data_IF_510104452914
#
_entry.id   IF_510104452914
#
_cell.length_a   1.000
_cell.length_b   1.000
_cell.length_c   1.000
_cell.angle_alpha   90.00
_cell.angle_beta   90.00
_cell.angle_gamma   90.00
#
_symmetry.space_group_name_H-M   'P 1'
#
loop_
_entity.id
_entity.type
_entity.pdbx_description
1 polymer ?
#
# COMPACT_ATOMS: atom_id res chain seq x y z
N UNK A 1 -3.17 34.94 -29.73
CA UNK A 1 -3.74 33.65 -29.74
C UNK A 1 -2.37 32.93 -28.45
N UNK A 2 -2.64 32.38 -27.85
CA UNK A 2 -1.81 32.27 -26.55
C UNK A 2 -1.35 30.96 -26.49
N UNK A 3 0.00 31.14 -26.23
CA UNK A 3 0.96 29.61 -26.26
C UNK A 3 0.12 28.74 -24.94
N UNK A 4 -0.28 27.33 -25.40
CA UNK A 4 -0.07 26.38 -24.19
C UNK A 4 1.05 25.98 -23.60
N UNK A 5 1.39 26.67 -22.13
CA UNK A 5 2.01 26.20 -21.72
C UNK A 5 1.74 25.00 -20.57
N UNK A 6 2.29 23.77 -21.38
CA UNK A 6 1.96 22.51 -20.32
C UNK A 6 3.02 22.41 -19.59
N UNK A 7 2.74 22.79 -18.66
CA UNK A 7 3.68 22.89 -16.75
C UNK A 7 3.15 21.24 -16.92
N UNK A 8 4.23 20.59 -17.03
CA UNK A 8 4.78 19.19 -16.42
C UNK A 8 4.17 19.11 -14.86
N UNK A 9 2.87 17.71 -15.23
CA UNK A 9 2.68 18.05 -13.26
C UNK A 9 3.72 16.86 -12.89
N UNK A 10 3.94 17.44 -11.67
CA UNK A 10 5.01 16.64 -10.83
C UNK A 10 4.11 15.42 -10.03
N UNK A 11 3.97 13.89 -10.54
CA UNK A 11 3.63 12.80 -9.67
C UNK A 11 4.67 12.56 -8.76
N UNK A 12 3.62 12.55 -7.36
CA UNK A 12 4.38 12.73 -6.18
C UNK A 12 3.96 10.96 -5.57
N UNK A 13 4.04 10.05 -6.18
CA UNK A 13 4.04 8.94 -5.29
C UNK A 13 3.53 8.45 -4.01
N UNK A 14 2.22 8.11 -3.10
CA UNK A 14 1.98 7.99 -1.82
C UNK A 14 2.59 6.83 -2.01
N UNK A 15 2.72 6.25 -0.93
CA UNK A 15 2.95 4.68 0.23
C UNK A 15 2.13 4.05 1.22
N UNK A 16 1.08 3.37 1.15
CA UNK A 16 0.72 3.08 2.27
C UNK A 16 1.34 1.61 2.85
N UNK A 17 1.82 1.04 4.20
CA UNK A 17 2.41 0.17 4.54
C UNK A 17 1.79 -0.22 5.38
N UNK A 18 1.70 -1.34 5.72
CA UNK A 18 1.22 -2.30 7.04
C UNK A 18 2.06 -2.76 7.82
N UNK A 19 2.46 -2.14 9.15
CA UNK A 19 3.51 -3.03 9.99
C UNK A 19 2.79 -4.09 10.58
N UNK A 20 3.67 -4.82 10.39
CA UNK A 20 3.78 -6.60 11.70
C UNK A 20 4.94 -7.23 11.68
N UNK A 21 4.40 -8.71 11.97
CA UNK A 21 5.67 -9.53 12.23
C UNK A 21 5.33 -10.62 11.35
N UNK A 22 5.99 -11.39 10.35
CA UNK A 22 5.33 -12.42 9.75
C UNK A 22 5.91 -13.69 10.37
N UNK A 23 6.12 -14.07 11.29
CA UNK A 23 6.51 -15.11 11.79
C UNK A 23 4.97 -15.87 13.04
N UNK A 24 4.54 -16.89 12.68
CA UNK A 24 3.05 -17.44 12.98
C UNK A 24 2.82 -17.12 14.20
N UNK A 25 3.93 -17.04 15.40
CA UNK A 25 3.40 -16.90 16.74
C UNK A 25 2.93 -15.43 17.02
N UNK A 26 3.09 -14.26 16.02
CA UNK A 26 2.37 -12.67 16.04
C UNK A 26 1.11 -13.01 15.27
N UNK A 27 0.43 -13.72 14.73
CA UNK A 27 -0.78 -14.03 14.40
C UNK A 27 -1.58 -13.72 15.64
N UNK A 28 -2.20 -12.83 15.18
CA UNK A 28 -3.95 -12.02 15.60
C UNK A 28 -3.22 -10.79 17.04
N UNK A 29 -1.77 -10.73 16.98
CA UNK A 29 -1.22 -9.68 18.02
C UNK A 29 -1.76 -8.44 17.48
N UNK A 30 -1.87 -7.74 18.31
CA UNK A 30 -2.06 -5.69 18.27
C UNK A 30 -1.20 -5.39 17.24
N UNK A 31 0.16 -6.15 17.28
CA UNK A 31 1.14 -5.74 16.49
C UNK A 31 1.09 -5.77 14.88
N UNK A 32 0.33 -6.72 14.54
CA UNK A 32 -0.09 -7.49 13.09
C UNK A 32 -1.29 -6.44 12.06
N UNK A 33 -2.39 -5.73 13.41
CA UNK A 33 -2.76 -4.94 12.44
C UNK A 33 -2.90 -4.26 11.50
N UNK A 34 -1.34 -3.70 11.18
CA UNK A 34 -0.91 -3.44 10.14
C UNK A 34 -1.29 -4.03 8.70
N UNK A 35 -1.23 -5.29 8.88
CA UNK A 35 -1.50 -6.14 7.62
C UNK A 35 -2.90 -6.29 7.46
N UNK A 36 -3.44 -5.72 8.38
CA UNK A 36 -5.35 -6.54 8.59
C UNK A 36 -5.71 -5.01 7.61
N UNK A 37 -5.07 -3.97 8.06
CA UNK A 37 -5.52 -2.87 7.20
C UNK A 37 -5.45 -2.35 5.97
N UNK A 38 -4.09 -3.22 5.14
CA UNK A 38 -3.45 -3.30 4.01
C UNK A 38 -4.71 -4.11 3.27
N UNK A 39 -4.63 -4.92 4.14
CA UNK A 39 -5.45 -6.36 3.37
C UNK A 39 -7.07 -5.63 3.54
N UNK A 40 -7.78 -4.92 3.89
CA UNK A 40 -8.74 -4.59 3.94
C UNK A 40 -9.23 -3.06 3.00
N UNK A 41 -7.60 -2.43 2.63
CA UNK A 41 -7.85 -2.02 1.52
C UNK A 41 -7.63 -1.81 0.62
N UNK A 42 -6.75 -2.79 0.05
CA UNK A 42 -6.56 -3.43 -0.72
C UNK A 42 -8.00 -4.11 -1.56
N UNK A 43 -8.64 -4.94 -0.50
CA UNK A 43 -10.37 -5.92 -0.95
C UNK A 43 -11.08 -4.28 -1.26
N UNK A 44 -11.10 -3.37 -0.86
CA UNK A 44 -12.19 -2.01 -0.81
C UNK A 44 -11.46 -1.76 -2.19
N UNK A 45 -10.68 -1.64 -2.73
CA UNK A 45 -9.87 -0.82 -3.45
C UNK A 45 -10.08 -1.91 -4.94
N UNK A 46 -10.64 -3.12 -4.74
CA UNK A 46 -10.09 -4.44 -5.62
C UNK A 46 -9.16 -4.23 -6.40
N UNK A 47 -8.12 -4.16 -5.46
CA UNK A 47 -6.77 -3.90 -5.68
C UNK A 47 -6.21 -5.91 -5.50
N UNK A 48 -5.71 -6.27 -6.60
CA UNK A 48 -5.15 -7.84 -6.30
C UNK A 48 -3.93 -7.55 -6.13
N UNK A 49 -3.36 -8.29 -4.94
CA UNK A 49 -1.78 -8.28 -4.30
C UNK A 49 -1.08 -9.04 -5.07
N UNK A 50 0.09 -8.84 -5.48
CA UNK A 50 1.11 -9.36 -6.12
C UNK A 50 2.22 -9.36 -5.17
N UNK A 51 2.09 -11.01 -4.83
CA UNK A 51 2.56 -11.44 -3.37
C UNK A 51 4.09 -11.52 -3.73
N UNK A 52 4.67 -10.36 -3.28
CA UNK A 52 6.26 -10.73 -3.73
C UNK A 52 7.54 -10.35 -2.34
N UNK A 53 6.94 -12.08 -2.06
CA UNK A 53 7.57 -12.67 -0.35
C UNK A 53 9.11 -13.25 -0.47
N UNK A 54 9.69 -11.84 0.30
CA UNK A 54 11.38 -12.65 -0.09
C UNK A 54 11.28 -12.95 1.52
N UNK A 55 11.34 -13.97 1.76
CA UNK A 55 11.60 -14.58 3.20
C UNK A 55 13.00 -15.94 2.62
#
# INVERSE_FOLDING_TARGET
MSTIETTGQIIIPKLIVGLGNPEPKYDNTRHNIGFEVVDAIARRLQISGNEHRRF
#
